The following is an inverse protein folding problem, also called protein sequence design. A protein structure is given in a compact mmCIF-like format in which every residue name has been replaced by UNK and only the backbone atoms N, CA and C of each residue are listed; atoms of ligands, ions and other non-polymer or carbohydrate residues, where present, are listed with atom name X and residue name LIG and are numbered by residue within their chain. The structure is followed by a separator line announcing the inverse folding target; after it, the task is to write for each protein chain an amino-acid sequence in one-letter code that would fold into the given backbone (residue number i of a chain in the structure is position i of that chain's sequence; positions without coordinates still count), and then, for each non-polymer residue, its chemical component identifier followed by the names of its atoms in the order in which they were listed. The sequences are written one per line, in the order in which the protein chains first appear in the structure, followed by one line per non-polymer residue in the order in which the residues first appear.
data_IF_628617200342
#
_entry.id   IF_628617200342
#
_cell.length_a   1.000
_cell.length_b   1.000
_cell.length_c   1.000
_cell.angle_alpha   90.00
_cell.angle_beta   90.00
_cell.angle_gamma   90.00
#
_symmetry.space_group_name_H-M   'P 1'
#
loop_
_entity.id
_entity.type
_entity.pdbx_description
1 polymer ?
#
# COMPACT_ATOMS: atom_id res chain seq x y z
N UNK A 1 29.78 81.09 27.51
CA UNK A 1 30.48 80.58 28.61
C UNK A 1 29.88 79.65 29.76
N UNK A 2 30.14 78.64 29.81
CA UNK A 2 31.47 78.01 29.73
C UNK A 2 31.21 76.63 29.47
N UNK A 3 32.78 75.87 28.96
CA UNK A 3 33.37 74.66 28.52
C UNK A 3 33.94 73.85 29.87
N UNK A 4 33.49 72.58 30.20
CA UNK A 4 34.60 71.17 30.37
C UNK A 4 33.62 70.22 30.11
N UNK A 5 34.71 68.95 30.41
CA UNK A 5 35.65 68.30 29.52
C UNK A 5 35.70 67.05 29.09
N UNK A 6 36.90 66.70 28.68
CA UNK A 6 36.60 64.97 27.85
C UNK A 6 36.90 64.01 28.81
N UNK A 7 36.51 63.25 28.71
CA UNK A 7 37.16 61.80 28.81
C UNK A 7 36.65 59.95 28.43
N UNK A 8 37.65 59.35 27.62
CA UNK A 8 37.72 58.12 27.45
C UNK A 8 36.75 57.22 27.32
N UNK A 9 37.16 56.20 26.12
CA UNK A 9 36.85 54.89 25.79
C UNK A 9 36.20 53.77 26.51
N UNK A 10 35.23 53.11 26.08
CA UNK A 10 35.07 51.39 26.29
C UNK A 10 34.88 50.45 25.19
N UNK A 11 35.61 49.91 24.74
CA UNK A 11 35.72 48.80 24.08
C UNK A 11 34.87 47.34 24.66
N UNK A 12 33.88 47.19 23.89
CA UNK A 12 33.36 45.75 24.52
C UNK A 12 32.41 45.40 23.44
N UNK A 13 32.65 44.13 22.81
CA UNK A 13 31.22 42.98 22.40
C UNK A 13 30.51 42.98 21.22
N UNK A 14 31.32 42.53 20.16
CA UNK A 14 30.84 41.99 19.20
C UNK A 14 30.26 40.36 19.30
N UNK A 15 29.43 40.17 20.18
CA UNK A 15 29.26 38.57 20.86
C UNK A 15 28.67 38.24 19.62
N UNK A 16 28.87 37.48 18.71
CA UNK A 16 28.11 36.43 17.63
C UNK A 16 27.27 35.32 18.55
N UNK A 17 26.42 36.08 18.68
CA UNK A 17 25.21 34.97 19.62
C UNK A 17 25.14 33.44 18.23
N UNK A 18 26.08 32.78 18.59
CA UNK A 18 25.70 31.53 17.33
C UNK A 18 24.73 30.21 18.40
N UNK A 19 23.17 30.80 17.80
CA UNK A 19 22.31 29.84 18.13
C UNK A 19 22.89 28.54 17.49
N UNK A 20 23.68 27.44 18.63
CA UNK A 20 23.98 26.01 18.15
C UNK A 20 22.77 25.58 17.96
N UNK A 21 21.70 25.32 16.87
CA UNK A 21 20.78 24.14 17.10
C UNK A 21 21.25 22.92 17.36
N UNK A 22 21.10 22.17 18.42
CA UNK A 22 21.02 21.00 18.17
C UNK A 22 20.99 20.15 17.35
N UNK A 23 21.14 19.21 16.56
CA UNK A 23 20.77 18.51 15.62
C UNK A 23 19.56 17.35 16.59
N UNK A 24 18.77 17.57 16.46
CA UNK A 24 17.92 16.09 17.48
C UNK A 24 17.99 14.87 16.33
N UNK A 25 18.42 14.06 17.05
CA UNK A 25 18.37 12.52 15.94
C UNK A 25 17.26 12.58 15.53
N UNK A 26 16.93 12.44 14.47
CA UNK A 26 15.71 11.70 13.63
C UNK A 26 16.17 10.31 13.79
N UNK A 27 15.59 9.85 14.79
CA UNK A 27 15.58 8.14 15.02
C UNK A 27 14.38 7.70 13.51
N UNK A 28 14.89 7.28 13.08
CA UNK A 28 14.41 6.45 11.89
C UNK A 28 13.39 5.04 12.87
N UNK A 29 12.21 5.32 13.23
CA UNK A 29 11.23 4.20 13.15
C UNK A 29 11.15 3.23 11.77
N UNK A 30 12.22 2.42 12.53
CA UNK A 30 11.75 1.00 11.64
C UNK A 30 10.04 1.45 11.54
N UNK A 31 9.20 1.19 10.21
CA UNK A 31 8.32 0.97 10.12
C UNK A 31 7.56 -0.12 10.24
N UNK A 32 6.31 -0.01 11.44
CA UNK A 32 5.20 -1.31 11.98
C UNK A 32 5.40 -2.66 10.66
N UNK A 33 6.06 -3.13 11.26
CA UNK A 33 6.13 -4.90 11.11
C UNK A 33 4.56 -5.25 11.12
N UNK A 34 4.01 -5.22 9.89
CA UNK A 34 2.46 -5.61 9.71
C UNK A 34 2.82 -7.31 10.00
N UNK A 35 1.99 -7.68 10.39
CA UNK A 35 1.65 -9.22 10.00
C UNK A 35 1.63 -8.82 9.11
N UNK A 36 2.35 -10.28 8.81
CA UNK A 36 2.61 -10.99 7.12
C UNK A 36 1.62 -11.46 6.35
N UNK A 37 0.07 -10.61 6.96
CA UNK A 37 -1.25 -11.20 5.62
C UNK A 37 -1.32 -10.64 4.79
N UNK A 38 -0.44 -9.58 4.31
CA UNK A 38 -0.61 -9.00 2.93
C UNK A 38 0.34 -9.34 2.10
N UNK A 39 0.11 -10.17 1.45
CA UNK A 39 0.85 -11.17 -0.07
C UNK A 39 0.44 -10.75 -0.88
N UNK A 40 -0.75 -10.42 -1.27
CA UNK A 40 -1.41 -9.65 -2.19
C UNK A 40 -1.45 -8.24 -2.11
N UNK A 41 -0.06 -7.87 -2.76
CA UNK A 41 -0.48 -6.53 -2.80
C UNK A 41 0.76 -5.63 -4.24
N UNK A 42 0.05 -6.60 -5.09
CA UNK A 42 0.28 -6.14 -6.57
C UNK A 42 0.36 -5.00 -7.27
N UNK A 43 -1.36 -3.90 -7.13
CA UNK A 43 -1.60 -3.04 -7.39
C UNK A 43 -2.92 -2.86 -6.32
N UNK A 44 -3.22 -1.38 -6.54
CA UNK A 44 -4.65 -0.96 -6.05
C UNK A 44 -5.67 -0.78 -7.19
N UNK A 45 -4.97 -0.83 -8.46
CA UNK A 45 -5.84 -0.95 -10.04
C UNK A 45 -6.52 -2.15 -10.34
N UNK A 46 -7.98 -2.20 -10.19
CA UNK A 46 -8.76 -3.09 -10.41
C UNK A 46 -9.81 -2.66 -11.86
N UNK A 47 -9.13 -2.80 -12.74
CA UNK A 47 -9.93 -2.63 -14.19
C UNK A 47 -10.49 -4.11 -14.45
N UNK A 48 -11.04 -3.88 -15.45
CA UNK A 48 -11.92 -5.62 -15.70
C UNK A 48 -11.23 -6.52 -16.13
N UNK A 49 -10.99 -7.40 -16.24
CA UNK A 49 -9.87 -8.71 -16.66
C UNK A 49 -10.66 -9.79 -16.39
N UNK A 50 -10.03 -9.94 -17.67
CA UNK A 50 -10.81 -10.60 -18.88
C UNK A 50 -9.52 -11.86 -19.71
N UNK A 51 -9.74 -13.19 -19.98
CA UNK A 51 -8.38 -14.07 -20.55
C UNK A 51 -7.83 -13.49 -21.53
N UNK A 52 -6.45 -13.58 -21.52
CA UNK A 52 -5.52 -13.26 -22.34
C UNK A 52 -5.04 -11.96 -21.61
N UNK A 53 -5.12 -10.59 -20.29
CA UNK A 53 -5.16 -9.87 -19.95
C UNK A 53 -3.88 -10.62 -19.33
N UNK A 54 -2.56 -9.49 -18.90
CA UNK A 54 -1.85 -9.61 -18.30
C UNK A 54 -1.45 -8.23 -17.55
N UNK A 55 -0.55 -8.44 -15.91
CA UNK A 55 -0.08 -7.38 -15.42
C UNK A 55 -0.50 -7.98 -13.79
N UNK A 56 0.18 -6.56 -13.02
CA UNK A 56 -0.07 -6.36 -11.70
C UNK A 56 -1.48 -6.65 -11.58
N UNK A 57 -2.56 -6.05 -11.92
CA UNK A 57 -3.79 -6.77 -11.63
C UNK A 57 -4.48 -7.93 -11.53
N UNK A 58 -3.65 -8.91 -12.73
CA UNK A 58 -4.08 -10.04 -12.64
C UNK A 58 -3.38 -11.22 -11.98
N UNK A 59 -2.29 -10.64 -11.34
CA UNK A 59 -1.96 -11.22 -10.54
C UNK A 59 -2.39 -10.46 -9.16
N UNK A 60 -3.03 -9.60 -9.08
CA UNK A 60 -3.45 -9.22 -7.38
C UNK A 60 -4.35 -10.34 -7.40
N UNK A 61 -5.67 -10.58 -8.58
CA UNK A 61 -7.02 -11.37 -8.74
C UNK A 61 -6.37 -12.59 -8.13
N UNK A 62 -5.31 -13.25 -8.51
CA UNK A 62 -4.91 -14.64 -8.73
C UNK A 62 -4.46 -14.99 -7.51
N UNK A 63 -3.58 -14.02 -6.48
CA UNK A 63 -3.34 -14.27 -5.39
C UNK A 63 -4.62 -14.02 -4.62
N UNK A 64 -5.63 -13.21 -4.47
CA UNK A 64 -6.97 -13.05 -3.42
C UNK A 64 -7.49 -14.43 -3.83
N UNK A 65 -7.72 -14.69 -4.94
CA UNK A 65 -8.29 -16.05 -5.66
C UNK A 65 -8.01 -17.24 -4.79
N UNK A 66 -6.64 -17.59 -5.10
CA UNK A 66 -6.01 -18.45 -4.15
C UNK A 66 -6.43 -18.81 -2.71
N UNK A 67 -6.26 -17.87 -2.06
CA UNK A 67 -6.56 -16.97 -0.36
C UNK A 67 -8.37 -17.18 -0.30
N UNK A 68 -9.00 -16.94 -1.33
CA UNK A 68 -10.37 -17.26 -0.98
C UNK A 68 -11.01 -18.35 -1.19
N UNK A 69 -10.63 -19.51 -2.40
CA UNK A 69 -11.03 -20.59 -3.24
C UNK A 69 -9.82 -21.86 -2.23
N UNK A 70 -8.77 -21.54 -1.32
CA UNK A 70 -8.11 -22.66 -0.89
C UNK A 70 -7.60 -23.50 -2.25
N UNK A 71 -7.08 -22.50 -2.98
CA UNK A 71 -6.72 -23.20 -4.46
C UNK A 71 -5.44 -22.56 -4.86
N UNK A 72 -4.23 -23.46 -5.60
CA UNK A 72 -3.36 -23.30 -5.67
C UNK A 72 -3.05 -22.62 -7.60
N UNK A 73 -3.74 -21.28 -8.08
CA UNK A 73 -3.59 -20.84 -9.33
C UNK A 73 -2.29 -20.24 -9.37
N UNK A 74 -1.51 -20.46 -10.44
CA UNK A 74 -0.29 -19.50 -10.46
C UNK A 74 -0.57 -18.35 -10.61
N UNK A 75 -0.03 -17.27 -9.89
CA UNK A 75 0.27 -16.07 -9.62
C UNK A 75 0.94 -15.63 -10.43
N UNK A 76 1.11 -15.59 -11.83
CA UNK A 76 1.91 -15.14 -12.91
C UNK A 76 1.57 -13.72 -13.39
N UNK A 77 0.32 -13.69 -13.08
CA UNK A 77 0.09 -12.32 -13.68
C UNK A 77 -0.29 -12.27 -15.21
N UNK A 78 -0.68 -13.80 -15.71
CA UNK A 78 -1.79 -14.17 -17.06
C UNK A 78 -2.86 -14.71 -16.93
N UNK A 79 -3.60 -13.80 -17.23
CA UNK A 79 -5.16 -14.64 -17.16
C UNK A 79 -5.66 -15.61 -18.37
N UNK A 80 -4.89 -16.88 -17.75
CA UNK A 80 -5.24 -17.79 -18.79
C UNK A 80 -6.53 -18.50 -18.26
N UNK A 81 -6.73 -19.75 -18.98
CA UNK A 81 -7.60 -20.53 -18.47
C UNK A 81 -7.96 -20.80 -16.80
N UNK A 82 -6.55 -21.15 -16.20
CA UNK A 82 -6.78 -22.26 -15.22
C UNK A 82 -7.23 -20.48 -13.97
N UNK A 83 -7.05 -19.39 -14.52
CA UNK A 83 -7.45 -17.74 -13.76
C UNK A 83 -8.47 -17.86 -14.24
N UNK A 84 -9.30 -18.09 -15.28
CA UNK A 84 -10.40 -17.55 -15.62
C UNK A 84 -11.83 -19.52 -14.72
N UNK A 85 -11.03 -19.99 -14.57
CA UNK A 85 -12.09 -20.95 -13.85
C UNK A 85 -12.33 -20.56 -12.20
N UNK A 86 -10.99 -20.28 -11.64
CA UNK A 86 -11.07 -19.97 -10.34
C UNK A 86 -12.03 -18.77 -10.35
N UNK A 87 -11.83 -17.65 -10.96
CA UNK A 87 -12.92 -16.46 -11.08
C UNK A 87 -14.50 -16.96 -11.57
N UNK A 88 -14.74 -18.27 -12.26
CA UNK A 88 -16.08 -18.47 -12.08
C UNK A 88 -16.46 -19.13 -10.82
N UNK A 89 -15.71 -20.17 -10.25
CA UNK A 89 -15.62 -20.74 -8.87
C UNK A 89 -16.04 -19.79 -7.72
N UNK A 90 -15.21 -18.60 -7.80
CA UNK A 90 -15.38 -18.12 -6.89
C UNK A 90 -16.67 -16.72 -7.07
N UNK A 91 -17.32 -16.70 -8.25
CA UNK A 91 -18.36 -16.66 -9.10
C UNK A 91 -19.74 -16.81 -8.18
N UNK A 92 -19.37 -18.33 -8.64
CA UNK A 92 -20.51 -19.41 -8.00
C UNK A 92 -20.50 -19.36 -6.70
N UNK A 93 -19.90 -19.01 -5.79
CA UNK A 93 -19.62 -19.56 -4.54
C UNK A 93 -20.14 -17.81 -3.68
N UNK A 94 -19.77 -17.03 -4.47
CA UNK A 94 -20.04 -15.80 -4.08
C UNK A 94 -21.38 -15.21 -4.66
N UNK A 95 -22.21 -15.61 -4.92
CA UNK A 95 -23.72 -15.81 -5.72
C UNK A 95 -23.62 -14.87 -6.65
N UNK A 96 -22.61 -14.41 -7.33
CA UNK A 96 -22.52 -13.59 -8.43
C UNK A 96 -22.86 -13.86 -10.19
N UNK A 97 -22.95 -12.90 -10.58
CA UNK A 97 -23.17 -13.51 -12.61
C UNK A 97 -22.03 -14.20 -12.44
N UNK A 98 -21.68 -15.56 -13.37
CA UNK A 98 -20.69 -16.37 -13.73
C UNK A 98 -20.08 -16.65 -14.85
N UNK A 99 -19.90 -15.18 -15.41
CA UNK A 99 -19.22 -14.89 -16.40
C UNK A 99 -17.67 -15.85 -17.28
N UNK A 100 -17.23 -15.51 -15.28
CA UNK A 100 -15.69 -15.50 -15.61
C UNK A 100 -15.31 -14.33 -16.18
N UNK A 101 -15.38 -12.68 -15.72
CA UNK A 101 -14.49 -11.56 -16.04
C UNK A 101 -15.19 -11.61 -14.22
N UNK A 102 -13.55 -10.59 -14.47
CA UNK A 102 -13.14 -9.79 -13.24
C UNK A 102 -13.87 -8.65 -13.15
N UNK A 103 -14.69 -8.54 -13.21
CA UNK A 103 -15.64 -6.75 -13.41
C UNK A 103 -15.83 -6.32 -11.97
N UNK A 104 -16.12 -4.71 -11.82
CA UNK A 104 -16.30 -4.25 -10.68
C UNK A 104 -16.76 -4.68 -8.85
N UNK A 105 -18.05 -5.70 -9.91
CA UNK A 105 -18.93 -6.63 -8.79
C UNK A 105 -17.81 -7.57 -8.22
N UNK A 106 -17.26 -8.15 -8.98
CA UNK A 106 -16.27 -9.04 -8.72
C UNK A 106 -14.88 -8.85 -7.81
N UNK A 107 -14.54 -7.77 -7.78
CA UNK A 107 -13.06 -7.02 -7.25
C UNK A 107 -13.61 -6.82 -5.97
N UNK A 108 -15.16 -5.84 -5.57
CA UNK A 108 -15.47 -5.76 -4.69
C UNK A 108 -15.74 -6.94 -3.72
N UNK A 109 -16.20 -7.72 -3.94
CA UNK A 109 -16.38 -9.29 -3.73
C UNK A 109 -15.13 -9.51 -3.33
N UNK A 110 -13.71 -9.88 -4.04
CA UNK A 110 -12.74 -10.79 -3.84
C UNK A 110 -12.22 -9.82 -2.37
N UNK A 111 -12.05 -8.04 -2.93
CA UNK A 111 -11.49 -7.48 -1.53
C UNK A 111 -12.43 -7.67 0.07
N UNK A 112 -13.48 -7.65 -0.45
CA UNK A 112 -14.31 -8.17 1.41
C UNK A 112 -14.34 -9.52 1.48
N UNK A 113 -13.96 -10.33 0.53
CA UNK A 113 -13.68 -11.93 1.14
C UNK A 113 -12.26 -12.12 1.78
N UNK A 114 -11.35 -11.22 0.68
CA UNK A 114 -9.78 -11.75 1.80
C UNK A 114 -9.57 -10.92 2.92
N UNK A 115 -10.67 -9.14 2.75
CA UNK A 115 -10.19 -8.84 3.96
C UNK A 115 -10.71 -9.22 5.17
N UNK A 116 -11.88 -10.13 5.07
CA UNK A 116 -12.64 -10.79 6.42
C UNK A 116 -12.43 -12.12 6.75
N UNK A 117 -11.32 -12.81 6.01
CA UNK A 117 -10.64 -14.21 5.91
C UNK A 117 -12.24 -15.29 5.67
N UNK A 118 -13.04 -14.59 4.42
CA UNK A 118 -14.01 -15.89 4.37
C UNK A 118 -13.43 -16.38 2.64
N UNK A 119 -14.00 -17.94 3.21
CA UNK A 119 -13.47 -18.75 2.07
C UNK A 119 -14.76 -19.25 1.76
N UNK A 120 -14.67 -19.68 0.63
CA UNK A 120 -16.04 -20.38 -0.28
C UNK A 120 -16.28 -21.85 0.42
N UNK A 121 -15.69 -22.55 1.52
CA UNK A 121 -16.14 -23.44 1.66
C UNK A 121 -16.15 -23.49 3.64
N UNK A 122 -16.56 -22.36 4.36
CA UNK A 122 -17.15 -22.26 5.30
C UNK A 122 -18.10 -21.49 5.22
#
# INVERSE_FOLDING_TARGET
MNIRRSLTAAAAACLTAGAVFAAVPTQAVAAPVQPAYFTCNYTASEPELSVGDTGTAVKQAQCQLNSVLDRHVVSDGIFGSGTRNAVIAFQECAGLGTDGIIGPNTWSALDYWWLNDIDCHK
#
